data_IF_594076060416
#
_entry.id   IF_594076060416
#
_cell.length_a   1.000
_cell.length_b   1.000
_cell.length_c   1.000
_cell.angle_alpha   90.00
_cell.angle_beta   90.00
_cell.angle_gamma   90.00
#
_symmetry.space_group_name_H-M   'P 1'
#
loop_
_entity.id
_entity.type
_entity.pdbx_description
1 polymer ?
#
# COMPACT_ATOMS: atom_id res chain seq x y z
N UNK A 1 -20.42 -30.66 32.08
CA UNK A 1 -20.88 -29.96 30.54
C UNK A 1 -20.44 -28.83 30.52
N UNK A 2 -18.91 -28.86 29.50
CA UNK A 2 -17.82 -27.56 29.10
C UNK A 2 -16.82 -28.17 28.21
N UNK A 3 -17.35 -28.45 26.88
CA UNK A 3 -16.36 -28.42 25.95
C UNK A 3 -16.56 -28.61 24.96
N UNK A 4 -16.48 -27.49 23.83
CA UNK A 4 -16.76 -27.52 22.20
C UNK A 4 -16.47 -26.68 22.39
N UNK A 5 -15.63 -26.45 20.60
CA UNK A 5 -14.96 -25.26 20.42
C UNK A 5 -15.22 -24.56 18.33
N UNK A 6 -16.46 -25.24 18.41
CA UNK A 6 -17.00 -24.90 16.57
C UNK A 6 -16.15 -26.25 15.67
N UNK A 7 -16.75 -26.29 14.51
CA UNK A 7 -17.98 -27.56 14.30
C UNK A 7 -19.12 -26.58 14.13
N UNK A 8 -19.80 -27.01 13.16
CA UNK A 8 -20.82 -26.35 12.59
C UNK A 8 -22.44 -27.22 12.32
N UNK A 9 -23.29 -26.27 11.32
CA UNK A 9 -24.66 -27.15 11.50
C UNK A 9 -24.77 -28.73 11.12
N UNK A 10 -23.44 -28.92 10.37
CA UNK A 10 -23.84 -30.59 10.03
C UNK A 10 -23.47 -31.43 11.33
N UNK A 11 -23.37 -31.27 12.23
CA UNK A 11 -23.66 -32.29 13.76
C UNK A 11 -22.49 -31.79 14.74
N UNK A 12 -22.32 -30.49 14.72
CA UNK A 12 -20.84 -29.91 15.54
C UNK A 12 -21.39 -28.84 16.61
N UNK A 13 -20.47 -27.64 17.62
CA UNK A 13 -20.87 -26.81 18.14
C UNK A 13 -19.51 -25.99 18.67
N UNK A 14 -19.75 -24.98 19.44
CA UNK A 14 -18.58 -23.65 19.28
C UNK A 14 -18.20 -23.22 20.65
N UNK A 15 -16.80 -22.74 20.76
CA UNK A 15 -16.31 -22.19 21.52
C UNK A 15 -16.30 -22.44 23.02
N UNK A 16 -15.19 -23.05 23.83
CA UNK A 16 -15.47 -22.72 25.32
C UNK A 16 -16.18 -20.91 25.92
N UNK A 17 -17.41 -20.46 26.76
CA UNK A 17 -17.76 -19.69 26.48
C UNK A 17 -17.13 -18.45 26.92
N UNK A 18 -15.85 -18.70 27.90
CA UNK A 18 -15.02 -17.22 28.41
C UNK A 18 -14.36 -17.07 27.35
N UNK A 19 -14.06 -18.05 26.08
CA UNK A 19 -13.24 -17.48 24.68
C UNK A 19 -14.14 -16.22 23.94
N UNK A 20 -16.06 -16.74 23.78
CA UNK A 20 -16.42 -15.87 23.18
C UNK A 20 -16.88 -14.39 23.88
N UNK A 21 -16.52 -14.78 25.38
CA UNK A 21 -16.53 -13.23 26.04
C UNK A 21 -14.98 -12.52 26.11
N UNK A 22 -14.13 -13.56 26.02
CA UNK A 22 -12.83 -12.29 26.01
C UNK A 22 -11.76 -12.43 24.29
N UNK A 23 -12.55 -12.28 23.69
CA UNK A 23 -11.88 -12.08 21.87
C UNK A 23 -10.22 -12.17 22.60
N UNK A 24 -9.83 -11.69 23.32
CA UNK A 24 -8.25 -11.34 23.20
C UNK A 24 -7.64 -12.60 23.86
N UNK A 25 -8.27 -14.09 24.62
CA UNK A 25 -7.90 -14.79 24.38
C UNK A 25 -8.09 -15.37 23.18
N UNK A 26 -8.08 -15.42 22.21
CA UNK A 26 -8.24 -16.26 20.94
C UNK A 26 -6.95 -16.60 19.84
N UNK A 27 -6.38 -17.41 20.31
CA UNK A 27 -5.08 -17.99 19.22
C UNK A 27 -5.34 -18.64 18.52
N UNK A 28 -4.73 -18.96 17.23
CA UNK A 28 -4.79 -20.01 16.33
C UNK A 28 -4.88 -21.52 17.00
N UNK A 29 -4.66 -21.85 17.87
CA UNK A 29 -5.25 -23.17 18.60
C UNK A 29 -6.63 -23.24 19.52
N UNK A 30 -7.02 -22.22 19.77
CA UNK A 30 -8.12 -21.36 20.89
C UNK A 30 -9.46 -21.21 19.68
N UNK A 31 -9.25 -20.70 18.92
CA UNK A 31 -10.42 -20.31 17.77
C UNK A 31 -10.43 -20.44 16.74
N UNK A 32 -11.82 -20.58 16.12
CA UNK A 32 -11.54 -20.96 14.37
C UNK A 32 -11.81 -19.52 14.10
N UNK A 33 -11.13 -19.72 12.61
CA UNK A 33 -10.63 -18.82 11.80
C UNK A 33 -12.07 -18.00 11.40
N UNK A 34 -13.33 -18.56 11.57
CA UNK A 34 -14.48 -17.65 11.15
C UNK A 34 -14.68 -16.52 12.16
N UNK A 35 -13.60 -16.41 13.23
CA UNK A 35 -14.49 -15.57 14.31
C UNK A 35 -13.33 -14.39 14.05
N UNK A 36 -11.89 -14.68 13.12
CA UNK A 36 -11.00 -13.32 12.24
C UNK A 36 -11.49 -12.56 11.53
N UNK A 37 -10.44 -11.65 11.39
CA UNK A 37 -11.39 -10.67 10.64
C UNK A 37 -10.85 -11.30 8.78
N UNK A 38 -10.08 -11.85 8.76
CA UNK A 38 -10.09 -12.81 7.58
C UNK A 38 -9.97 -14.37 7.57
N UNK A 39 -10.67 -15.31 6.93
CA UNK A 39 -10.47 -17.14 6.65
C UNK A 39 -9.28 -17.49 6.04
N UNK A 40 -7.94 -16.48 6.27
CA UNK A 40 -6.63 -16.83 5.81
C UNK A 40 -5.85 -16.41 6.75
N UNK A 41 -4.51 -17.65 7.03
CA UNK A 41 -3.54 -17.17 7.61
C UNK A 41 -1.78 -16.83 7.11
N UNK A 42 -1.71 -15.36 7.22
CA UNK A 42 -0.61 -14.65 6.46
C UNK A 42 0.70 -15.81 6.13
N UNK A 43 1.19 -16.02 4.93
CA UNK A 43 2.34 -16.83 4.97
C UNK A 43 3.71 -15.97 5.87
N UNK A 44 3.85 -16.52 6.40
CA UNK A 44 4.91 -15.92 6.94
C UNK A 44 6.44 -15.63 6.22
N UNK A 45 7.20 -16.32 5.18
CA UNK A 45 8.02 -16.02 4.96
C UNK A 45 8.28 -15.11 3.62
N UNK A 46 6.71 -15.10 2.95
CA UNK A 46 6.24 -14.51 1.69
C UNK A 46 6.14 -13.05 2.62
N UNK A 47 5.67 -12.88 3.59
CA UNK A 47 5.77 -11.26 4.36
C UNK A 47 7.06 -10.98 4.46
N UNK A 48 8.05 -11.63 5.61
CA UNK A 48 9.20 -11.57 5.60
C UNK A 48 10.16 -11.12 4.34
N UNK A 49 9.94 -11.46 3.15
CA UNK A 49 10.49 -11.28 2.08
C UNK A 49 10.09 -9.97 1.64
N UNK A 50 8.94 -9.40 1.64
CA UNK A 50 8.88 -8.56 0.98
C UNK A 50 8.94 -7.29 1.99
N UNK A 51 8.96 -7.59 3.06
CA UNK A 51 9.59 -6.61 3.99
C UNK A 51 11.07 -6.58 3.93
N UNK A 52 11.66 -7.43 4.29
CA UNK A 52 13.24 -7.45 3.71
C UNK A 52 13.56 -6.52 2.02
N UNK A 53 12.72 -6.69 1.09
CA UNK A 53 13.03 -6.19 -0.23
C UNK A 53 12.47 -4.58 -0.15
N UNK A 54 11.88 -4.09 0.79
CA UNK A 54 11.07 -2.34 1.30
C UNK A 54 12.34 -2.05 1.93
N UNK A 55 12.50 -3.03 3.09
CA UNK A 55 13.99 -2.36 4.02
C UNK A 55 14.93 -1.87 3.08
N UNK A 56 15.37 -3.14 2.54
CA UNK A 56 16.33 -2.46 1.29
C UNK A 56 16.28 -1.80 0.51
N UNK A 57 15.60 -1.93 -0.16
CA UNK A 57 15.02 -0.40 -0.87
C UNK A 57 15.28 1.00 -0.29
N UNK A 58 14.19 1.06 1.31
CA UNK A 58 14.72 2.29 1.92
C UNK A 58 15.83 2.87 2.22
N UNK A 59 17.03 1.90 2.15
CA UNK A 59 18.18 1.79 2.09
C UNK A 59 19.22 2.75 0.84
N UNK A 60 18.32 2.00 0.04
CA UNK A 60 18.95 2.32 -1.08
C UNK A 60 18.50 3.66 -1.51
N UNK A 61 17.19 3.76 -1.57
CA UNK A 61 16.99 5.56 -1.40
C UNK A 61 17.29 6.26 -0.94
N UNK A 62 17.53 6.05 0.55
CA UNK A 62 18.49 6.87 1.16
C UNK A 62 19.71 7.30 0.77
N UNK A 63 20.51 6.61 0.43
CA UNK A 63 21.83 6.38 -0.07
C UNK A 63 21.78 7.32 -1.42
N UNK A 64 20.69 6.99 -2.12
CA UNK A 64 20.50 8.38 -3.44
C UNK A 64 19.61 9.29 -2.95
N UNK A 65 19.53 9.54 -2.52
CA UNK A 65 18.43 10.71 -1.79
C UNK A 65 19.34 11.39 -1.31
N UNK A 66 20.24 11.32 -0.44
CA UNK A 66 21.34 12.01 0.44
C UNK A 66 22.51 12.55 -0.86
N UNK A 67 22.78 11.46 -1.57
CA UNK A 67 23.90 11.57 -2.34
C UNK A 67 23.66 12.67 -3.91
N UNK A 68 22.05 12.84 -4.17
CA UNK A 68 21.65 13.34 -5.46
C UNK A 68 20.99 14.49 -4.57
N UNK A 69 20.60 15.41 -3.44
CA UNK A 69 20.07 15.99 -2.45
C UNK A 69 18.67 16.76 -2.99
N UNK A 70 18.02 15.54 -3.56
CA UNK A 70 16.60 15.89 -3.84
C UNK A 70 15.55 15.30 -2.52
N UNK A 71 15.60 15.69 -1.68
CA UNK A 71 15.04 15.90 -0.21
C UNK A 71 13.60 15.64 -0.10
N UNK A 72 12.72 16.37 -1.65
CA UNK A 72 11.02 16.11 -1.52
C UNK A 72 10.98 15.05 -1.89
N UNK A 73 11.74 14.29 -3.20
CA UNK A 73 11.38 13.25 -3.44
C UNK A 73 11.85 12.02 -2.70
N UNK A 74 12.87 11.96 -1.94
CA UNK A 74 13.43 11.36 -1.23
C UNK A 74 12.58 11.48 0.23
N UNK A 75 12.08 12.33 0.88
CA UNK A 75 10.93 12.84 2.01
C UNK A 75 9.48 11.48 1.55
N UNK A 76 9.27 11.80 0.35
CA UNK A 76 8.03 11.05 -0.52
C UNK A 76 8.20 9.58 -0.57
N UNK A 77 9.38 9.06 -0.95
CA UNK A 77 9.84 7.37 -1.39
C UNK A 77 10.06 6.63 -0.34
N UNK A 78 10.23 7.72 1.08
CA UNK A 78 11.10 6.69 2.04
C UNK A 78 9.88 6.87 3.11
N UNK A 79 9.04 7.69 3.18
CA UNK A 79 7.70 7.70 3.96
C UNK A 79 6.69 6.79 3.25
N UNK A 80 6.80 6.70 2.31
CA UNK A 80 5.93 5.10 1.34
C UNK A 80 6.63 3.77 2.07
N UNK A 81 7.66 3.92 1.77
CA UNK A 81 8.48 2.38 1.69
C UNK A 81 8.66 2.03 3.41
N UNK A 82 8.63 3.07 4.69
CA UNK A 82 8.88 2.71 5.85
C UNK A 82 7.05 2.41 6.11
N UNK A 83 6.08 2.69 5.87
CA UNK A 83 4.79 2.53 5.64
C UNK A 83 4.38 1.01 5.00
N UNK A 84 5.06 0.35 4.10
CA UNK A 84 5.44 -0.54 3.38
C UNK A 84 5.59 -2.31 4.38
N UNK A 85 7.39 -1.39 4.83
CA UNK A 85 8.02 -1.99 5.76
C UNK A 85 6.97 -2.48 6.93
N UNK A 86 5.82 -1.76 7.80
CA UNK A 86 5.44 -1.44 8.96
C UNK A 86 4.28 -1.93 8.77
N UNK A 87 3.75 -2.08 7.32
CA UNK A 87 2.51 -3.03 7.20
C UNK A 87 2.50 -4.20 6.56
N UNK A 88 4.12 -4.75 6.13
CA UNK A 88 4.19 -6.10 6.35
C UNK A 88 4.44 -6.54 7.73
N UNK A 89 5.68 -5.75 8.54
CA UNK A 89 5.45 -6.01 10.16
C UNK A 89 4.79 -6.48 10.95
N UNK A 90 3.45 -5.85 10.49
CA UNK A 90 1.72 -5.83 10.57
C UNK A 90 0.98 -7.28 10.73
N UNK A 91 1.79 -7.66 9.05
CA UNK A 91 0.99 -8.80 8.59
C UNK A 91 1.89 -9.66 9.14
N UNK A 92 2.79 -9.94 9.84
CA UNK A 92 3.79 -11.20 10.37
C UNK A 92 3.11 -10.89 12.19
N UNK A 93 2.63 -9.79 12.76
CA UNK A 93 2.05 -9.55 13.78
C UNK A 93 1.37 -10.71 13.88
N UNK A 94 0.30 -10.14 12.85
CA UNK A 94 -1.09 -10.82 12.23
C UNK A 94 -1.09 -12.44 12.47
N UNK A 95 0.02 -12.43 11.59
CA UNK A 95 0.45 -14.41 11.74
C UNK A 95 0.33 -14.68 13.19
N UNK A 96 0.92 -14.61 13.95
CA UNK A 96 1.01 -14.83 15.22
C UNK A 96 -0.07 -14.77 16.10
N UNK A 97 -1.22 -12.98 15.87
CA UNK A 97 -1.87 -12.88 16.44
C UNK A 97 -3.22 -12.62 15.37
N UNK A 98 -4.07 -13.27 14.77
CA UNK A 98 -5.05 -13.34 13.75
C UNK A 98 -6.43 -12.28 14.47
N UNK A 99 -6.31 -12.12 15.51
CA UNK A 99 -7.64 -12.00 16.29
C UNK A 99 -7.26 -10.48 17.07
N UNK A 100 -6.47 -9.85 16.68
CA UNK A 100 -5.69 -8.68 17.43
C UNK A 100 -6.43 -7.58 16.41
N UNK A 101 -7.76 -6.75 16.53
CA UNK A 101 -8.37 -5.58 15.44
C UNK A 101 -6.97 -4.44 15.27
N UNK A 102 -6.10 -4.17 16.60
CA UNK A 102 -5.00 -3.39 16.12
C UNK A 102 -4.20 -3.37 15.45
N UNK A 103 -3.73 -4.96 15.55
CA UNK A 103 -2.64 -5.28 14.70
C UNK A 103 -2.94 -5.22 12.97
N UNK A 104 -4.34 -5.37 12.63
CA UNK A 104 -5.43 -5.49 11.62
C UNK A 104 -5.27 -4.03 10.79
N UNK A 105 -5.39 -3.30 11.71
CA UNK A 105 -5.68 -1.56 11.39
C UNK A 105 -4.65 -0.99 11.01
N UNK A 106 -3.41 -1.54 11.74
CA UNK A 106 -1.87 -0.83 11.40
C UNK A 106 -1.45 -1.93 10.02
N UNK A 107 -2.08 -2.67 10.00
CA UNK A 107 -1.83 -3.22 8.60
C UNK A 107 -2.43 -2.87 7.51
N UNK A 108 -3.76 -2.73 7.67
CA UNK A 108 -4.35 -2.09 6.34
C UNK A 108 -3.93 -0.51 6.38
N UNK A 109 -4.36 0.49 7.31
CA UNK A 109 -3.59 1.67 7.32
C UNK A 109 -2.25 1.91 6.53
N UNK A 110 -1.38 1.40 7.16
CA UNK A 110 -0.33 1.60 6.35
C UNK A 110 -0.15 1.24 5.39
N UNK A 111 -0.91 0.09 4.62
CA UNK A 111 -0.65 -0.35 3.48
C UNK A 111 -1.70 0.77 2.33
N UNK A 112 -2.55 0.79 2.97
CA UNK A 112 -3.05 1.92 1.96
C UNK A 112 -2.95 3.23 1.95
N UNK A 113 -2.39 3.76 3.12
CA UNK A 113 -1.20 5.33 2.97
C UNK A 113 0.42 5.28 2.53
N UNK A 114 0.84 3.76 1.78
CA UNK A 114 1.92 3.84 1.25
C UNK A 114 2.01 4.11 -0.52
N UNK A 115 0.98 3.95 -1.21
CA UNK A 115 0.19 4.11 -2.34
C UNK A 115 0.48 5.60 -2.98
N UNK A 116 -0.44 6.48 -1.90
CA UNK A 116 -0.16 7.72 -1.67
C UNK A 116 0.66 8.43 -2.23
N UNK A 117 1.97 7.89 -1.14
CA UNK A 117 3.50 8.70 -1.27
C UNK A 117 4.20 8.30 -1.94
N UNK A 118 3.74 7.23 -2.87
CA UNK A 118 4.45 6.84 -4.40
C UNK A 118 4.24 7.76 -5.17
N UNK A 119 2.77 7.71 -4.84
CA UNK A 119 2.20 8.65 -6.53
C UNK A 119 2.55 9.81 -6.70
N UNK A 120 2.51 10.47 -5.50
CA UNK A 120 3.25 11.69 -5.02
C UNK A 120 4.51 11.97 -5.43
N UNK A 121 5.53 10.93 -4.86
CA UNK A 121 7.23 10.66 -5.33
C UNK A 121 7.36 11.01 -6.62
N UNK A 122 6.27 9.96 -7.66
CA UNK A 122 6.36 9.87 -9.02
C UNK A 122 5.91 11.22 -9.53
N UNK A 123 4.76 11.80 -9.07
CA UNK A 123 4.46 13.43 -9.61
C UNK A 123 5.27 14.06 -9.13
N UNK A 124 6.38 14.47 -7.71
CA UNK A 124 8.00 15.35 -8.37
C UNK A 124 8.46 15.37 -8.73
N UNK A 125 9.06 13.61 -9.36
CA UNK A 125 9.91 13.32 -10.36
C UNK A 125 9.53 13.78 -11.59
N UNK A 126 8.31 13.56 -12.16
CA UNK A 126 7.89 13.70 -13.72
C UNK A 126 7.50 15.39 -13.67
N UNK A 127 7.49 16.37 -12.44
CA UNK A 127 7.01 17.82 -12.31
C UNK A 127 8.70 18.15 -12.74
N UNK A 128 9.58 17.50 -12.29
CA UNK A 128 11.03 17.73 -12.34
C UNK A 128 11.72 17.73 -13.94
N UNK A 129 11.20 16.69 -14.37
CA UNK A 129 11.68 16.27 -15.66
C UNK A 129 10.93 17.36 -16.70
N UNK A 130 9.77 17.42 -16.44
CA UNK A 130 8.57 18.40 -17.80
C UNK A 130 9.44 19.76 -17.45
N UNK A 131 9.52 20.64 -16.44
CA UNK A 131 10.48 21.19 -16.22
C UNK A 131 11.65 21.61 -17.20
N UNK A 132 12.58 20.40 -16.80
CA UNK A 132 13.66 20.52 -17.99
C UNK A 132 13.60 19.91 -19.75
N UNK A 133 12.41 19.13 -19.89
CA UNK A 133 12.26 18.79 -21.67
C UNK A 133 11.14 19.90 -22.32
N UNK A 134 10.93 21.37 -21.35
CA UNK A 134 10.18 22.20 -21.83
C UNK A 134 8.46 21.90 -21.40
N UNK A 135 8.41 23.25 -21.78
CA UNK A 135 6.80 23.35 -21.35
C UNK A 135 5.80 23.52 -22.01
N UNK A 136 6.25 22.92 -23.55
CA UNK A 136 5.56 23.03 -24.32
C UNK A 136 4.97 21.54 -25.04
N UNK A 137 5.50 20.84 -24.47
CA UNK A 137 4.53 19.47 -24.17
C UNK A 137 3.28 18.95 -23.79
N UNK A 138 3.37 19.84 -22.17
CA UNK A 138 2.20 19.81 -21.19
C UNK A 138 0.92 20.02 -21.25
N UNK A 139 0.54 19.70 -22.40
CA UNK A 139 -1.30 19.72 -22.80
C UNK A 139 -2.23 19.75 -21.21
N UNK A 140 -1.49 19.22 -20.47
CA UNK A 140 -2.37 18.95 -19.28
C UNK A 140 -1.71 19.69 -17.84
N UNK A 141 -2.65 19.77 -17.03
CA UNK A 141 -1.89 20.36 -15.70
C UNK A 141 -2.36 18.51 -14.66
N UNK A 142 -1.51 18.07 -14.58
CA UNK A 142 -1.59 16.38 -14.04
C UNK A 142 -1.77 16.44 -12.55
N UNK A 143 -1.60 17.89 -12.08
CA UNK A 143 -1.69 18.39 -10.52
C UNK A 143 -3.21 17.81 -9.87
N UNK A 144 -4.25 18.30 -11.05
CA UNK A 144 -5.42 18.14 -10.68
C UNK A 144 -5.86 16.73 -10.39
N UNK A 145 -5.52 15.59 -11.66
CA UNK A 145 -6.08 14.55 -11.28
C UNK A 145 -5.13 13.80 -10.16
N UNK A 146 -4.04 13.99 -10.09
CA UNK A 146 -3.52 13.66 -8.48
C UNK A 146 -4.07 14.07 -7.28
N UNK A 147 -4.52 15.07 -7.09
CA UNK A 147 -4.97 15.55 -5.92
C UNK A 147 -6.37 15.29 -5.73
N UNK A 148 -7.23 15.07 -6.61
CA UNK A 148 -8.77 14.36 -7.08
C UNK A 148 -8.23 12.74 -6.71
N UNK A 149 -7.34 11.97 -7.28
CA UNK A 149 -7.49 10.47 -7.23
C UNK A 149 -6.74 10.23 -5.14
N UNK A 150 -5.75 11.48 -4.95
CA UNK A 150 -5.50 11.78 -3.78
C UNK A 150 -7.09 11.72 -2.42
N UNK A 151 -7.71 12.35 -3.01
CA UNK A 151 -8.86 12.90 -2.55
C UNK A 151 -9.62 11.52 -2.00
N UNK A 152 -9.85 10.75 -3.23
CA UNK A 152 -10.32 9.23 -3.59
C UNK A 152 -9.84 8.26 -2.58
N UNK A 153 -8.45 8.37 -2.25
CA UNK A 153 -7.62 8.01 -1.26
C UNK A 153 -8.15 8.76 0.23
N UNK A 154 -7.96 8.99 0.49
CA UNK A 154 -8.67 10.07 1.76
C UNK A 154 -10.02 9.54 2.41
N UNK A 155 -10.65 9.56 1.09
CA UNK A 155 -12.11 8.95 1.23
C UNK A 155 -12.36 7.53 2.09
N UNK A 156 -11.34 6.82 1.38
CA UNK A 156 -11.04 5.27 1.22
C UNK A 156 -10.55 5.38 2.60
N UNK A 157 -9.86 5.65 3.36
CA UNK A 157 -9.35 5.96 4.22
C UNK A 157 -10.42 6.16 5.07
N UNK A 158 -10.71 7.13 5.17
CA UNK A 158 -12.00 7.23 6.28
C UNK A 158 -13.51 6.50 6.25
N UNK A 159 -13.76 6.00 5.28
CA UNK A 159 -14.20 4.84 5.15
C UNK A 159 -13.94 3.64 5.89
N UNK A 160 -12.60 3.21 5.51
CA UNK A 160 -11.75 1.92 6.43
C UNK A 160 -11.67 2.48 7.86
N UNK A 161 -11.14 3.65 8.30
CA UNK A 161 -11.34 4.31 9.94
C UNK A 161 -12.55 4.30 10.63
N UNK A 162 -13.37 4.74 9.95
CA UNK A 162 -14.96 4.53 10.35
C UNK A 162 -15.60 2.87 10.08
N UNK A 163 -15.33 2.16 9.76
CA UNK A 163 -15.57 0.90 9.59
C UNK A 163 -14.73 -0.17 10.27
N UNK A 164 -13.65 0.19 10.69
CA UNK A 164 -12.96 0.09 11.90
C UNK A 164 -13.01 0.34 12.77
N UNK A 165 -13.64 1.22 13.43
CA UNK A 165 -13.98 1.65 14.54
C UNK A 165 -15.34 1.44 14.82
N UNK A 166 -16.23 0.91 13.68
CA UNK A 166 -17.44 0.57 13.83
C UNK A 166 -16.99 -1.08 14.21
N UNK A 167 -16.21 -1.77 13.67
CA UNK A 167 -15.82 -3.49 14.22
C UNK A 167 -14.96 -3.20 15.71
N UNK A 168 -14.21 -2.87 16.13
CA UNK A 168 -14.06 -2.53 17.15
C UNK A 168 -14.77 -2.18 17.98
N UNK A 169 -15.66 -1.53 18.17
CA UNK A 169 -16.63 -0.81 19.36
C UNK A 169 -18.17 -1.66 19.27
N UNK A 170 -18.12 -2.49 18.92
CA UNK A 170 -19.44 -3.84 17.91
C UNK A 170 -19.64 -4.95 19.15
N UNK A 171 -20.22 -4.57 19.84
CA UNK A 171 -20.67 -5.49 20.95
C UNK A 171 -21.58 -6.86 20.61
N UNK A 172 -22.05 -6.94 19.61
CA UNK A 172 -22.92 -7.80 18.44
C UNK A 172 -21.89 -7.87 17.37
N UNK A 173 -22.10 -9.72 16.95
CA UNK A 173 -21.28 -10.03 15.94
C UNK A 173 -22.04 -9.73 14.58
N UNK A 174 -22.92 -9.46 14.01
CA UNK A 174 -23.58 -8.57 13.21
C UNK A 174 -23.29 -7.06 13.09
N UNK A 175 -22.66 -6.24 14.23
CA UNK A 175 -22.42 -5.07 14.23
C UNK A 175 -21.08 -4.99 13.66
N UNK A 176 -20.20 -6.20 13.96
CA UNK A 176 -18.67 -6.14 13.87
C UNK A 176 -18.70 -6.76 11.96
N UNK A 177 -19.38 -7.25 11.83
CA UNK A 177 -19.52 -8.23 10.53
C UNK A 177 -19.85 -6.73 9.60
N UNK A 178 -20.56 -5.94 9.68
CA UNK A 178 -20.88 -4.34 9.25
C UNK A 178 -19.86 -3.69 9.16
N UNK A 179 -19.16 -3.02 10.08
CA UNK A 179 -18.19 -2.22 10.01
C UNK A 179 -16.90 -2.99 9.40
N UNK A 180 -16.99 -4.25 9.38
CA UNK A 180 -15.73 -4.97 8.54
C UNK A 180 -16.25 -5.16 6.73
N UNK A 181 -17.54 -4.78 6.70
CA UNK A 181 -17.83 -4.58 5.36
C UNK A 181 -17.59 -3.25 4.43
N UNK A 182 -18.20 -1.96 5.52
CA UNK A 182 -17.77 -0.79 5.45
C UNK A 182 -16.25 -0.70 5.18
N UNK A 183 -15.75 -0.96 5.40
CA UNK A 183 -14.13 -1.06 5.47
C UNK A 183 -13.73 -1.81 4.39
N UNK A 184 -13.99 -2.95 3.92
CA UNK A 184 -13.80 -3.81 2.77
C UNK A 184 -14.50 -3.00 1.69
N UNK A 185 -15.64 -2.31 1.69
CA UNK A 185 -15.54 -1.65 0.72
C UNK A 185 -14.98 -0.53 0.45
N UNK A 186 -14.43 0.62 1.52
CA UNK A 186 -13.49 1.22 1.63
C UNK A 186 -12.20 0.73 0.56
N UNK A 187 -11.77 -0.09 0.76
CA UNK A 187 -10.65 -1.03 0.17
C UNK A 187 -10.91 -1.23 -1.14
N UNK A 188 -12.11 -1.55 -1.75
CA UNK A 188 -12.16 -1.83 -3.06
C UNK A 188 -11.94 -1.06 -3.85
N UNK A 189 -12.83 0.23 -3.39
CA UNK A 189 -12.68 1.57 -4.19
C UNK A 189 -11.03 2.24 -4.32
N UNK A 190 -10.31 2.24 -3.34
CA UNK A 190 -8.96 2.65 -3.18
C UNK A 190 -8.35 2.08 -4.44
N UNK A 191 -8.49 0.43 -4.28
CA UNK A 191 -7.42 -0.71 -5.52
C UNK A 191 -8.12 0.35 -6.51
N UNK A 192 -9.58 -0.03 -6.81
CA UNK A 192 -9.68 0.70 -7.99
C UNK A 192 -9.59 2.23 -8.58
N UNK A 193 -9.34 2.78 -7.43
CA UNK A 193 -8.59 4.42 -7.54
C UNK A 193 -7.13 4.35 -8.19
N UNK A 194 -6.75 3.88 -7.53
CA UNK A 194 -5.07 3.61 -7.73
C UNK A 194 -5.01 2.78 -9.12
N UNK A 195 -5.30 1.65 -9.16
CA UNK A 195 -5.34 1.03 -10.71
C UNK A 195 -5.77 1.66 -11.63
N UNK A 196 -6.79 2.61 -11.84
CA UNK A 196 -6.94 3.66 -12.99
C UNK A 196 -5.85 4.57 -12.79
N UNK A 197 -5.56 5.35 -11.55
CA UNK A 197 -4.04 6.54 -11.65
C UNK A 197 -2.97 5.69 -12.28
N UNK A 198 -2.80 4.31 -11.73
CA UNK A 198 -1.53 3.55 -12.43
C UNK A 198 -1.31 3.65 -13.76
N UNK A 199 -2.64 3.01 -14.31
CA UNK A 199 -2.95 2.95 -15.84
C UNK A 199 -2.76 4.88 -16.51
N UNK A 200 -3.59 6.00 -16.36
CA UNK A 200 -3.20 7.18 -16.24
C UNK A 200 -1.41 7.16 -16.24
N UNK A 201 -0.93 7.19 -15.42
CA UNK A 201 0.63 7.49 -15.12
C UNK A 201 1.53 6.44 -16.52
N UNK A 202 1.10 5.61 -16.48
CA UNK A 202 1.75 4.44 -17.50
C UNK A 202 1.45 4.85 -18.72
N UNK A 203 -0.07 5.43 -19.03
CA UNK A 203 -0.43 5.92 -20.54
C UNK A 203 0.42 7.03 -20.80
N UNK A 204 0.60 8.08 -19.75
CA UNK A 204 1.69 9.38 -19.75
C UNK A 204 2.89 9.15 -20.17
N UNK A 205 3.16 8.38 -19.43
CA UNK A 205 4.98 7.90 -19.31
C UNK A 205 5.41 7.32 -20.50
N UNK A 206 4.35 6.57 -21.11
CA UNK A 206 4.45 5.83 -22.88
C UNK A 206 4.47 6.75 -24.14
N UNK A 207 3.54 8.06 -23.78
CA UNK A 207 3.36 9.01 -24.73
C UNK A 207 4.96 9.78 -24.28
N UNK A 208 5.25 10.47 -23.31
CA UNK A 208 6.64 11.00 -23.34
C UNK A 208 8.04 10.04 -23.52
N UNK A 209 7.61 8.83 -23.49
CA UNK A 209 8.96 7.75 -23.81
C UNK A 209 9.02 7.70 -25.44
N UNK A 210 7.78 7.76 -26.36
CA UNK A 210 6.77 7.66 -27.58
C UNK A 210 7.64 9.10 -28.35
N UNK A 211 7.18 10.11 -27.93
CA UNK A 211 7.26 11.80 -27.56
C UNK A 211 8.77 11.92 -27.83
N UNK A 212 10.13 11.23 -29.14
CA UNK A 212 10.97 11.72 -29.28
C UNK A 212 10.42 13.47 -29.93
N UNK A 213 9.79 13.52 -30.55
CA UNK A 213 9.61 15.13 -30.68
C UNK A 213 9.67 15.96 -29.78
N UNK A 214 10.82 16.89 -29.15
CA UNK A 214 11.02 18.06 -28.58
C UNK A 214 12.50 18.12 -27.46
N UNK A 215 13.49 16.90 -28.04
CA UNK A 215 14.85 17.33 -26.85
C UNK A 215 15.50 18.56 -27.94
N UNK A 216 14.76 19.25 -26.90
CA UNK A 216 15.90 20.73 -26.71
C UNK A 216 17.43 20.82 -26.86
N UNK A 217 17.95 21.13 -27.62
CA UNK A 217 19.38 20.58 -28.02
C UNK A 217 20.46 21.55 -26.92
N UNK A 218 20.06 22.32 -26.34
CA UNK A 218 20.36 22.83 -25.42
C UNK A 218 20.86 21.73 -23.86
N UNK A 219 19.79 20.47 -23.61
CA UNK A 219 20.70 19.64 -23.21
C UNK A 219 21.23 18.21 -23.40
N UNK A 220 21.31 18.14 -24.69
CA UNK A 220 21.80 16.93 -25.52
C UNK A 220 22.87 16.18 -24.42
N UNK A 221 23.92 17.24 -23.90
CA UNK A 221 25.17 16.42 -22.67
C UNK A 221 24.73 16.01 -21.75
N UNK A 222 23.40 16.68 -20.92
CA UNK A 222 23.14 16.19 -19.65
C UNK A 222 22.31 14.34 -19.87
N UNK A 223 21.88 14.63 -21.24
CA UNK A 223 20.87 13.81 -21.60
C UNK A 223 22.10 12.30 -22.02
N UNK A 224 23.31 12.58 -22.32
CA UNK A 224 24.33 11.79 -22.53
C UNK A 224 24.99 11.29 -21.89
N UNK A 225 24.48 11.73 -20.36
CA UNK A 225 25.41 11.10 -19.03
C UNK A 225 25.46 9.47 -19.09
N UNK A 226 25.91 9.05 -18.69
CA UNK A 226 26.12 7.53 -18.20
C UNK A 226 24.95 7.17 -17.28
N UNK A 227 25.14 8.31 -16.24
CA UNK A 227 24.35 7.98 -14.87
C UNK A 227 22.80 8.15 -15.21
N UNK A 228 22.61 9.14 -16.13
CA UNK A 228 20.79 9.09 -16.60
C UNK A 228 20.52 7.99 -17.50
N UNK A 229 22.02 7.49 -18.55
CA UNK A 229 21.66 5.68 -19.07
C UNK A 229 21.20 4.88 -18.29
N UNK A 230 21.79 5.17 -17.27
CA UNK A 230 22.22 4.26 -15.95
C UNK A 230 20.82 4.30 -15.29
N UNK A 231 20.20 5.05 -15.15
CA UNK A 231 18.44 5.44 -14.64
C UNK A 231 18.05 5.00 -15.31
N UNK A 232 18.15 5.18 -16.55
CA UNK A 232 16.67 4.88 -18.10
C UNK A 232 16.93 3.50 -18.21
N UNK A 233 17.66 2.94 -18.66
CA UNK A 233 18.22 1.31 -18.93
C UNK A 233 19.08 0.53 -17.81
N UNK A 234 18.28 0.09 -17.23
CA UNK A 234 18.39 -1.12 -16.06
C UNK A 234 18.59 -2.06 -16.59
N UNK A 235 20.04 -2.87 -16.91
CA UNK A 235 20.69 -3.54 -18.01
C UNK A 235 19.56 -4.01 -18.79
N UNK A 236 20.31 -3.62 -20.41
CA UNK A 236 20.34 -4.24 -21.84
C UNK A 236 21.95 -4.29 -22.45
N UNK A 237 22.83 -5.04 -21.69
CA UNK A 237 23.93 -5.43 -22.23
C UNK A 237 23.80 -6.67 -23.01
N UNK A 238 23.49 -6.44 -24.18
CA UNK A 238 23.75 -7.84 -25.03
C UNK A 238 25.36 -7.56 -25.69
N UNK A 239 25.78 -8.73 -25.80
CA UNK A 239 27.05 -8.85 -26.59
C UNK A 239 26.65 -8.82 -28.38
#
# INVERSE_FOLDING_TARGET
MSNLTYVTPNGEGFGNATLLLDPTLCTLQTCDLSMASFLYIPNLGGNAFYAAIFGAFFCAQLALGIKGRVWGYMGAMLAGLVLEVIGYVGRIMLNSSPFSNNNFLIYLVTLTIAPAFFTAAIYLCLARIVTVYGTHLSRFAPRTYTLVFCGCDFISLLLQAVGGAIASTANTSSSSLAGKNIMLAGLIFQVASLGLFGLCCAEFAWRVRSSKQGRNELYTDLTRSTLFKCFLCGKSHRP
#
